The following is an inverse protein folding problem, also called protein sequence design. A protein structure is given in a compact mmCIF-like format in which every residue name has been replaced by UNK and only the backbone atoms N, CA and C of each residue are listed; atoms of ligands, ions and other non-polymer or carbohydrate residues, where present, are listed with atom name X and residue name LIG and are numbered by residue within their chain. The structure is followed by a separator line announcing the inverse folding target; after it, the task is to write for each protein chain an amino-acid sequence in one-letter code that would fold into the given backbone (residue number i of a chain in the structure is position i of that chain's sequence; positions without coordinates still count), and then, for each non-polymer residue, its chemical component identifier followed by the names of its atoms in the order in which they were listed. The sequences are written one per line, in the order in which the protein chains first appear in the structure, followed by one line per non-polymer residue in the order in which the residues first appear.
data_IF_300988042520
#
_entry.id   IF_300988042520
#
_cell.length_a   1.000
_cell.length_b   1.000
_cell.length_c   1.000
_cell.angle_alpha   90.00
_cell.angle_beta   90.00
_cell.angle_gamma   90.00
#
_symmetry.space_group_name_H-M   'P 1'
#
loop_
_entity.id
_entity.type
_entity.pdbx_description
1 polymer ?
#
# COMPACT_ATOMS: atom_id res chain seq x y z
N UNK A 1 -5.59 6.56 10.29
CA UNK A 1 -4.38 7.06 9.45
C UNK A 1 -5.32 7.27 8.44
N UNK A 2 -5.28 8.56 7.87
CA UNK A 2 -6.39 8.88 6.74
C UNK A 2 -5.32 9.83 5.53
N UNK A 3 -5.35 9.16 4.64
CA UNK A 3 -4.63 9.05 3.21
C UNK A 3 -5.12 11.19 2.44
N UNK A 4 -4.02 11.43 2.17
CA UNK A 4 -4.06 13.12 1.99
C UNK A 4 -4.14 12.94 0.15
N UNK A 5 -2.76 12.49 -0.07
CA UNK A 5 -2.15 12.36 -1.57
C UNK A 5 -2.04 11.10 -1.96
N UNK A 6 -1.77 10.98 -3.32
CA UNK A 6 -0.96 9.17 -4.07
C UNK A 6 -0.49 9.62 -4.81
N UNK A 7 0.86 9.80 -5.60
CA UNK A 7 1.57 10.03 -6.67
C UNK A 7 1.95 8.71 -6.99
N UNK A 8 1.71 8.25 -8.25
CA UNK A 8 1.74 7.05 -8.86
C UNK A 8 3.09 7.51 -10.09
N UNK A 9 3.93 7.37 -10.31
CA UNK A 9 4.79 7.53 -11.49
C UNK A 9 5.45 6.16 -12.34
N UNK A 10 4.89 6.52 -13.57
CA UNK A 10 5.41 4.75 -14.46
C UNK A 10 5.30 3.27 -13.48
N UNK A 11 3.99 3.30 -12.48
CA UNK A 11 4.14 1.68 -11.69
C UNK A 11 2.70 1.59 -12.36
N UNK A 12 2.65 0.44 -12.45
CA UNK A 12 1.73 -0.82 -12.98
C UNK A 12 1.07 -0.43 -14.08
N UNK A 13 -0.14 -0.48 -14.23
CA UNK A 13 -0.39 0.26 -15.55
C UNK A 13 -0.68 1.86 -16.12
N UNK A 14 -0.06 2.14 -15.38
CA UNK A 14 0.23 3.69 -15.37
C UNK A 14 1.42 4.46 -15.90
N UNK A 15 1.15 4.50 -17.15
CA UNK A 15 2.87 5.32 -17.85
C UNK A 15 3.25 6.63 -17.42
N UNK A 16 2.75 7.31 -17.25
CA UNK A 16 3.06 8.71 -16.69
C UNK A 16 3.03 8.96 -15.59
N UNK A 17 3.19 10.03 -15.05
CA UNK A 17 2.95 10.58 -13.47
C UNK A 17 1.49 11.03 -13.35
N UNK A 18 0.71 10.76 -12.07
CA UNK A 18 -0.68 10.54 -11.98
C UNK A 18 -0.49 10.96 -10.10
N UNK A 19 -1.47 11.99 -10.13
CA UNK A 19 -1.54 11.97 -8.41
C UNK A 19 -2.99 12.06 -8.28
N UNK A 20 -3.61 11.30 -6.99
CA UNK A 20 -4.67 11.02 -6.84
C UNK A 20 -4.79 12.31 -5.95
N UNK A 21 -5.79 13.17 -5.33
CA UNK A 21 -5.79 14.19 -4.43
C UNK A 21 -7.51 13.25 -3.39
N UNK A 22 -6.91 12.94 -2.11
CA UNK A 22 -7.95 12.25 -1.41
C UNK A 22 -8.45 13.20 -0.67
N UNK A 23 -8.02 14.27 -0.37
CA UNK A 23 -8.46 15.38 0.93
C UNK A 23 -10.01 15.70 0.25
N UNK A 24 -9.68 16.17 -1.60
CA UNK A 24 -11.62 16.32 -2.02
C UNK A 24 -12.88 15.29 -1.61
N UNK A 25 -12.44 14.15 -1.31
CA UNK A 25 -13.40 12.97 -0.27
C UNK A 25 -13.56 12.91 0.37
N UNK A 26 -12.80 13.80 2.09
CA UNK A 26 -13.04 13.73 3.10
C UNK A 26 -13.79 14.18 3.61
N UNK A 27 -14.94 14.81 3.20
CA UNK A 27 -16.49 15.10 3.83
C UNK A 27 -17.36 13.97 3.85
N UNK A 28 -17.42 13.60 2.64
CA UNK A 28 -18.00 12.16 2.88
C UNK A 28 -17.82 10.79 3.53
N UNK A 29 -16.69 10.91 4.15
CA UNK A 29 -15.92 9.80 4.59
C UNK A 29 -15.94 8.39 3.60
N UNK A 30 -16.56 8.22 2.61
CA UNK A 30 -16.62 7.03 1.80
C UNK A 30 -16.51 7.68 0.43
N UNK A 31 -15.68 6.65 -0.19
CA UNK A 31 -15.87 7.19 -2.09
C UNK A 31 -15.54 6.09 -2.67
N UNK A 32 -16.24 5.77 -3.99
CA UNK A 32 -16.27 4.81 -4.95
C UNK A 32 -14.86 4.89 -6.19
N UNK A 33 -14.24 4.27 -6.28
CA UNK A 33 -13.18 3.60 -7.55
C UNK A 33 -13.98 3.01 -8.48
N UNK A 34 -14.20 3.57 -9.94
CA UNK A 34 -14.99 2.92 -10.48
C UNK A 34 -13.89 2.57 -11.85
N UNK A 35 -14.37 1.81 -12.77
CA UNK A 35 -13.70 1.70 -14.13
C UNK A 35 -13.39 0.35 -14.93
N UNK A 36 -13.52 0.24 -15.62
CA UNK A 36 -13.18 -1.39 -16.61
C UNK A 36 -12.37 -1.96 -15.95
N UNK A 37 -12.58 -3.48 -16.16
CA UNK A 37 -11.08 -4.19 -15.75
C UNK A 37 -10.26 -4.18 -16.11
N UNK A 38 -9.11 -3.77 -15.67
CA UNK A 38 -7.93 -4.08 -15.77
C UNK A 38 -7.53 -2.46 -16.06
N UNK A 39 -7.95 -1.36 -15.41
CA UNK A 39 -7.97 -0.05 -15.55
C UNK A 39 -6.73 0.29 -14.08
N UNK A 40 -6.15 -0.67 -13.74
CA UNK A 40 -5.55 0.02 -12.46
C UNK A 40 -6.15 0.05 -11.01
N UNK A 41 -7.35 -0.38 -10.77
CA UNK A 41 -8.11 0.13 -9.38
C UNK A 41 -7.70 -0.62 -8.20
N UNK A 42 -7.19 -1.99 -8.31
CA UNK A 42 -6.74 -2.49 -7.60
C UNK A 42 -5.15 -2.10 -7.49
N UNK A 43 -4.37 -1.52 -8.57
CA UNK A 43 -2.93 -1.01 -8.16
C UNK A 43 -3.06 0.69 -7.35
N UNK A 44 -3.87 1.09 -6.70
CA UNK A 44 -4.09 1.85 -6.10
C UNK A 44 -3.53 1.91 -5.13
N UNK A 45 -4.27 0.58 -4.29
CA UNK A 45 -4.00 0.11 -3.17
C UNK A 45 -3.17 -0.79 -2.86
N UNK A 46 -2.39 -1.40 -4.01
CA UNK A 46 -1.12 -1.95 -3.97
C UNK A 46 -0.25 -0.72 -3.92
N UNK A 47 -0.05 -0.01 -4.57
CA UNK A 47 0.84 1.24 -4.44
C UNK A 47 0.72 1.86 -2.83
N UNK A 48 -0.30 2.04 -2.39
CA UNK A 48 -0.17 2.35 -0.93
C UNK A 48 0.74 1.85 -0.17
N UNK A 49 0.19 0.51 -0.69
CA UNK A 49 1.24 -0.97 0.84
C UNK A 49 2.36 -0.84 0.65
N UNK A 50 2.95 -1.06 -1.03
CA UNK A 50 4.04 -0.53 -1.77
C UNK A 50 4.69 0.51 -1.33
N UNK A 51 4.42 1.80 -0.89
CA UNK A 51 4.63 2.89 -0.34
C UNK A 51 4.87 2.81 1.33
N UNK A 52 3.85 1.93 2.27
CA UNK A 52 4.20 2.04 3.60
C UNK A 52 5.07 1.09 3.67
N UNK A 53 5.10 -0.30 3.39
CA UNK A 53 5.92 -1.02 3.70
C UNK A 53 7.12 -1.45 2.62
N UNK A 54 6.99 -1.33 1.33
CA UNK A 54 7.87 -2.00 0.26
C UNK A 54 7.16 -3.26 -0.41
N UNK A 55 6.09 -3.81 0.05
CA UNK A 55 5.43 -5.22 -0.55
C UNK A 55 4.61 -4.86 -1.21
N UNK A 56 3.89 -5.80 -1.98
CA UNK A 56 2.66 -5.69 -3.03
C UNK A 56 1.19 -6.29 -2.23
N UNK A 57 0.26 -6.05 -2.00
CA UNK A 57 -0.85 -6.62 -1.26
C UNK A 57 -0.94 -8.41 -1.99
N UNK A 58 -0.41 -9.06 -3.19
CA UNK A 58 -0.51 -9.96 -3.56
C UNK A 58 1.17 -10.48 -4.01
N UNK A 59 0.75 -12.15 -3.93
CA UNK A 59 2.32 -13.16 -3.60
C UNK A 59 2.73 -12.91 -4.43
N UNK A 60 2.24 -12.39 -6.02
CA UNK A 60 2.14 -13.12 -7.45
C UNK A 60 3.19 -12.03 -8.01
N UNK A 61 3.23 -11.05 -7.30
CA UNK A 61 3.79 -9.58 -8.05
C UNK A 61 5.18 -9.59 -7.35
N UNK A 62 6.44 -9.97 -8.31
CA UNK A 62 7.56 -9.23 -7.83
C UNK A 62 7.70 -8.11 -7.68
N UNK A 63 8.67 -7.20 -6.72
CA UNK A 63 8.95 -5.92 -6.61
C UNK A 63 9.68 -5.59 -7.82
N UNK A 64 10.43 -6.17 -8.39
CA UNK A 64 10.52 -6.19 -10.11
C UNK A 64 10.29 -6.02 -11.33
N UNK A 65 8.80 -6.40 -10.92
CA UNK A 65 7.81 -6.30 -12.37
C UNK A 65 6.92 -5.01 -11.60
N UNK A 66 7.23 -3.67 -10.92
CA UNK A 66 6.12 -2.61 -10.96
C UNK A 66 6.01 -1.74 -11.59
N UNK A 67 7.00 -1.94 -12.92
CA UNK A 67 7.55 -0.26 -13.56
C UNK A 67 6.67 -0.68 -14.78
N UNK A 68 5.79 0.62 -15.03
CA UNK A 68 4.82 0.05 -16.29
C UNK A 68 5.89 0.12 -17.61
N UNK A 69 5.55 -1.39 -18.55
CA UNK A 69 6.17 -1.32 -19.35
C UNK A 69 6.00 -0.57 -20.77
N UNK A 70 5.31 0.31 -21.07
CA UNK A 70 4.64 1.37 -21.77
C UNK A 70 5.33 2.93 -21.05
N UNK A 71 5.84 2.63 -19.91
CA UNK A 71 6.16 4.03 -19.86
C UNK A 71 8.04 4.24 -19.97
N UNK A 72 8.11 5.23 -20.89
CA UNK A 72 8.96 6.17 -21.61
C UNK A 72 10.51 5.95 -20.21
N UNK A 73 11.61 6.13 -20.93
CA UNK A 73 12.57 5.77 -20.16
C UNK A 73 13.11 7.17 -19.46
N UNK A 74 13.00 8.33 -19.61
CA UNK A 74 12.53 9.52 -18.97
C UNK A 74 11.78 9.27 -17.54
N UNK A 75 10.77 8.64 -17.30
CA UNK A 75 9.69 9.07 -16.91
C UNK A 75 10.45 8.00 -15.08
N UNK A 76 10.41 8.83 -14.26
CA UNK A 76 10.95 8.03 -13.63
C UNK A 76 9.96 6.86 -12.54
N UNK A 77 10.49 5.71 -12.01
CA UNK A 77 9.00 4.89 -11.33
C UNK A 77 9.49 5.04 -9.53
N UNK A 78 8.27 5.77 -9.29
CA UNK A 78 8.23 5.89 -7.68
C UNK A 78 7.04 5.96 -7.35
N UNK A 79 6.09 5.67 -6.39
CA UNK A 79 5.33 5.86 -5.32
C UNK A 79 5.41 6.86 -4.64
N UNK A 80 4.99 7.77 -4.26
CA UNK A 80 4.63 8.84 -3.02
C UNK A 80 3.36 8.75 -2.44
N UNK A 81 3.35 8.75 -1.42
CA UNK A 81 2.24 8.71 -0.55
C UNK A 81 2.23 9.88 0.60
N UNK A 82 1.21 10.52 0.78
CA UNK A 82 1.02 11.44 2.04
C UNK A 82 0.00 10.94 2.75
N UNK A 83 -0.14 11.12 4.28
CA UNK A 83 -1.00 10.51 5.15
C UNK A 83 -1.20 11.74 5.76
N UNK A 84 -2.16 11.66 6.87
CA UNK A 84 -2.34 11.88 8.55
C UNK A 84 -2.48 11.06 9.57
N UNK A 85 -1.62 11.22 10.26
CA UNK A 85 -1.99 10.34 11.46
C UNK A 85 -1.06 10.84 13.05
N UNK A 86 -2.63 10.69 13.76
CA UNK A 86 -2.50 11.74 14.83
C UNK A 86 -2.74 12.54 14.79
N UNK A 87 -3.21 13.77 13.76
CA UNK A 87 -3.33 14.67 13.57
C UNK A 87 -2.11 15.62 13.12
N UNK A 88 -0.79 14.54 12.63
CA UNK A 88 0.27 14.66 12.16
C UNK A 88 0.45 14.14 10.40
N UNK A 89 1.14 14.78 9.92
CA UNK A 89 1.57 14.60 8.52
C UNK A 89 2.61 14.31 7.90
N UNK A 90 2.75 12.93 7.20
CA UNK A 90 3.84 12.18 6.72
C UNK A 90 3.84 12.38 5.47
N UNK A 91 4.97 11.67 4.69
CA UNK A 91 4.65 11.94 3.51
C UNK A 91 6.06 10.73 3.04
N UNK A 92 5.51 9.46 2.27
CA UNK A 92 6.56 8.70 2.02
C UNK A 92 6.54 8.41 0.59
N UNK A 93 8.06 8.17 -0.18
CA UNK A 93 8.13 8.08 -1.15
C UNK A 93 9.21 6.63 -1.33
N UNK A 94 9.32 5.81 -2.43
CA UNK A 94 9.75 4.58 -2.59
C UNK A 94 9.73 4.70 -4.03
N UNK A 95 10.79 4.02 -4.60
CA UNK A 95 10.94 3.60 -5.73
C UNK A 95 11.39 2.13 -5.57
N UNK A 96 10.57 1.11 -6.83
CA UNK A 96 11.17 -0.33 -6.53
C UNK A 96 12.33 -0.57 -7.32
N UNK A 97 13.08 -1.79 -7.15
CA UNK A 97 13.77 -1.96 -8.60
C UNK A 97 13.52 -1.98 -9.44
N UNK A 98 14.12 -1.17 -10.72
CA UNK A 98 13.68 -1.35 -11.85
C UNK A 98 14.67 -1.64 -13.11
N UNK A 99 14.27 -2.17 -14.32
CA UNK A 99 15.02 -1.73 -15.39
C UNK A 99 14.31 -0.33 -16.41
N UNK A 100 15.49 0.02 -17.03
CA UNK A 100 14.99 0.90 -18.31
C UNK A 100 15.26 0.17 -19.56
N UNK A 101 14.64 0.73 -20.47
CA UNK A 101 14.55 0.19 -21.66
C UNK A 101 16.24 -0.26 -22.64
N UNK A 102 16.99 -1.12 -22.71
CA UNK A 102 18.28 -1.07 -23.39
C UNK A 102 19.32 -0.85 -21.79
N UNK A 103 18.91 -0.90 -20.91
CA UNK A 103 20.06 -0.69 -19.83
C UNK A 103 19.90 -2.45 -19.36
N UNK A 104 21.78 -2.52 -19.01
CA UNK A 104 21.81 -3.75 -18.16
C UNK A 104 21.59 -3.54 -16.64
N UNK A 105 22.06 -2.60 -16.06
CA UNK A 105 22.33 -1.81 -14.90
C UNK A 105 20.99 -1.76 -14.50
N UNK A 106 19.92 -2.08 -13.18
CA UNK A 106 18.65 -1.02 -12.69
C UNK A 106 18.96 -0.56 -11.44
N UNK A 107 18.00 0.35 -11.79
CA UNK A 107 17.80 1.78 -10.58
C UNK A 107 17.69 0.69 -9.54
N UNK A 108 18.18 1.19 -8.67
CA UNK A 108 18.15 0.44 -7.29
C UNK A 108 16.97 0.83 -6.74
N UNK A 109 16.38 0.18 -5.52
CA UNK A 109 15.44 0.72 -4.71
C UNK A 109 15.98 1.47 -3.46
N UNK A 110 14.82 2.55 -3.11
CA UNK A 110 14.73 3.31 -2.04
C UNK A 110 13.77 3.63 -1.30
N UNK A 111 14.11 4.15 -0.47
CA UNK A 111 12.81 4.76 0.27
C UNK A 111 13.39 5.81 1.27
N UNK A 112 12.64 6.96 1.22
CA UNK A 112 12.44 8.00 2.25
C UNK A 112 10.90 8.23 2.95
N UNK A 113 11.20 8.43 3.94
CA UNK A 113 9.57 9.30 4.83
C UNK A 113 9.98 10.18 5.24
N UNK A 114 9.39 11.35 5.43
CA UNK A 114 9.27 12.62 5.85
C UNK A 114 8.26 12.99 7.13
N UNK A 115 8.93 13.19 8.04
CA UNK A 115 8.28 13.45 9.53
C UNK A 115 7.59 14.36 9.31
N UNK A 116 6.74 14.95 10.18
CA UNK A 116 5.71 16.18 10.41
C UNK A 116 6.32 17.40 10.97
N UNK A 117 7.78 17.28 11.54
CA UNK A 117 8.62 18.03 11.75
C UNK A 117 9.87 18.69 10.55
N UNK A 118 9.64 17.60 9.51
CA UNK A 118 10.55 18.14 8.66
C UNK A 118 11.96 17.39 8.12
N UNK A 119 12.04 16.17 9.25
CA UNK A 119 13.20 15.31 9.95
C UNK A 119 12.96 14.22 8.45
N UNK A 120 14.17 13.99 7.80
CA UNK A 120 13.94 12.40 6.77
C UNK A 120 14.39 11.27 7.05
N UNK A 121 13.86 10.07 7.01
CA UNK A 121 14.29 9.02 7.10
C UNK A 121 14.99 8.34 6.00
N UNK A 122 16.05 8.07 5.64
CA UNK A 122 15.91 7.59 4.36
C UNK A 122 16.37 5.75 4.81
N UNK A 123 16.47 5.18 3.59
CA UNK A 123 17.06 3.81 3.56
C UNK A 123 15.43 2.73 3.73
N UNK A 124 15.85 1.85 3.31
CA UNK A 124 14.66 0.77 2.60
C UNK A 124 14.43 0.49 4.51
N UNK A 125 15.37 0.09 5.57
CA UNK A 125 15.05 -0.80 6.36
C UNK A 125 14.77 -0.01 7.50
N UNK A 126 15.59 1.34 7.47
CA UNK A 126 15.08 2.10 8.36
C UNK A 126 13.67 2.65 8.60
N UNK A 127 13.33 3.24 7.04
CA UNK A 127 12.13 3.14 7.16
C UNK A 127 11.03 2.40 7.15
N UNK A 128 11.49 1.22 6.85
CA UNK A 128 10.38 0.59 7.31
C UNK A 128 10.06 0.20 8.92
N UNK A 129 11.24 -0.19 9.58
CA UNK A 129 10.74 -0.14 11.14
C UNK A 129 10.19 0.86 11.78
N UNK A 130 10.77 1.95 10.90
CA UNK A 130 9.72 3.79 11.38
C UNK A 130 8.72 3.40 11.21
N UNK A 131 7.90 3.14 9.64
CA UNK A 131 6.60 2.91 9.39
C UNK A 131 6.03 1.72 10.32
N UNK A 132 6.33 0.20 10.70
CA UNK A 132 6.00 -0.33 12.14
C UNK A 132 5.88 0.95 13.21
N UNK A 133 6.23 1.28 13.85
CA UNK A 133 6.65 1.70 14.77
C UNK A 133 5.59 2.90 14.99
N UNK A 134 5.43 3.65 13.60
CA UNK A 134 4.53 4.20 13.37
C UNK A 134 2.99 3.96 13.50
N UNK A 135 2.62 3.27 13.06
CA UNK A 135 1.50 2.18 12.48
C UNK A 135 0.87 1.56 13.43
N UNK A 136 2.04 0.72 14.25
CA UNK A 136 1.71 -0.72 15.29
C UNK A 136 1.49 -1.65 14.11
N UNK A 137 1.29 -2.05 13.15
CA UNK A 137 1.21 -3.11 12.34
C UNK A 137 1.86 -3.59 11.43
N UNK A 138 2.16 -4.39 11.02
CA UNK A 138 3.35 -5.39 9.85
C UNK A 138 2.28 -4.58 8.61
N UNK A 139 3.05 -5.77 7.22
CA UNK A 139 2.27 -5.46 5.98
C UNK A 139 0.86 -6.42 6.27
N UNK A 140 1.24 -7.51 7.06
CA UNK A 140 0.37 -8.52 6.67
C UNK A 140 -0.99 -8.35 7.46
N UNK A 141 -0.64 -7.78 8.67
CA UNK A 141 -2.10 -7.36 9.37
C UNK A 141 -2.39 -5.98 8.68
N UNK A 142 -1.62 -4.86 8.41
CA UNK A 142 -2.45 -3.68 7.65
C UNK A 142 -3.35 -4.50 6.82
N UNK A 143 -2.87 -5.41 5.63
CA UNK A 143 -3.57 -5.78 4.56
C UNK A 143 -4.61 -6.49 5.20
N UNK A 144 -4.77 -7.05 6.07
CA UNK A 144 -6.44 -7.42 7.08
C UNK A 144 -7.14 -6.81 7.50
N UNK A 145 -6.20 -5.79 8.32
CA UNK A 145 -7.46 -4.85 8.79
C UNK A 145 -8.13 -3.90 7.83
N UNK A 146 -7.28 -3.43 6.71
CA UNK A 146 -7.41 -2.34 5.89
C UNK A 146 -8.03 -2.98 4.79
N UNK A 147 -7.81 -4.02 4.42
CA UNK A 147 -8.04 -4.21 2.62
C UNK A 147 -9.00 -5.68 2.87
N UNK A 148 -10.32 -5.88 2.66
CA UNK A 148 -10.93 -6.96 2.34
C UNK A 148 -11.13 -7.46 1.07
N UNK A 149 -10.65 -8.35 0.18
CA UNK A 149 -10.55 -8.72 -0.61
C UNK A 149 -11.47 -8.97 -1.57
N UNK A 150 -11.59 -9.20 -2.66
CA UNK A 150 -12.19 -9.03 -3.71
C UNK A 150 -13.28 -10.39 -3.20
N UNK A 151 -14.29 -10.60 -2.56
CA UNK A 151 -14.92 -11.92 -2.44
C UNK A 151 -14.51 -12.63 -1.35
N UNK A 152 -14.20 -12.18 -0.14
CA UNK A 152 -14.05 -12.24 1.05
C UNK A 152 -15.12 -11.48 2.33
N UNK A 153 -15.58 -10.21 1.27
CA UNK A 153 -16.76 -9.58 2.19
C UNK A 153 -17.44 -10.31 2.14
N UNK A 154 -18.12 -10.89 0.84
CA UNK A 154 -19.12 -11.42 0.56
C UNK A 154 -19.53 -13.13 0.96
N UNK A 155 -18.07 -13.33 1.21
CA UNK A 155 -18.00 -14.60 2.30
C UNK A 155 -18.50 -14.61 3.61
N UNK A 156 -18.18 -13.32 4.06
CA UNK A 156 -17.88 -12.93 5.60
C UNK A 156 -19.31 -12.74 5.72
N UNK A 157 -20.54 -11.87 4.99
CA UNK A 157 -21.71 -11.53 5.08
C UNK A 157 -22.89 -13.09 4.97
N UNK A 158 -22.24 -13.66 3.92
CA UNK A 158 -22.71 -15.10 3.24
C UNK A 158 -22.63 -16.30 4.37
N UNK A 159 -21.54 -16.34 5.26
CA UNK A 159 -21.22 -16.88 6.19
C UNK A 159 -22.27 -17.31 7.26
N UNK A 160 -22.16 -18.85 7.78
CA UNK A 160 -22.66 -18.98 9.10
C UNK A 160 -22.39 -18.07 10.30
N UNK A 161 -22.64 -18.20 11.74
CA UNK A 161 -22.22 -17.36 13.05
C UNK A 161 -20.72 -18.16 13.25
N UNK A 162 -20.73 -19.38 13.15
CA UNK A 162 -19.72 -19.71 13.44
C UNK A 162 -17.93 -20.03 12.07
N UNK A 163 -18.59 -19.87 10.97
CA UNK A 163 -17.74 -19.58 9.86
C UNK A 163 -17.58 -18.04 9.85
N UNK A 164 -18.29 -17.11 10.28
CA UNK A 164 -18.09 -15.68 10.57
C UNK A 164 -16.85 -15.55 11.63
N UNK A 165 -17.13 -16.27 13.11
CA UNK A 165 -16.17 -16.46 14.10
C UNK A 165 -14.71 -16.92 13.43
N UNK A 166 -14.69 -18.05 13.14
CA UNK A 166 -13.50 -18.44 12.15
C UNK A 166 -12.57 -17.15 11.38
N UNK A 167 -13.15 -16.78 10.41
CA UNK A 167 -12.95 -16.02 9.94
C UNK A 167 -12.64 -14.51 10.74
N UNK A 168 -13.31 -14.43 11.42
CA UNK A 168 -12.95 -13.26 12.57
C UNK A 168 -11.35 -13.19 12.77
N UNK A 169 -11.34 -14.43 13.71
CA UNK A 169 -10.44 -15.55 14.33
C UNK A 169 -9.33 -15.13 13.88
N UNK A 170 -9.01 -15.32 12.38
CA UNK A 170 -7.66 -15.45 11.21
C UNK A 170 -7.67 -13.56 11.37
N UNK A 171 -8.69 -13.35 10.93
CA UNK A 171 -8.46 -12.08 10.14
C UNK A 171 -7.38 -10.94 11.41
N UNK A 172 -8.10 -11.18 12.87
CA UNK A 172 -7.36 -10.56 14.26
C UNK A 172 -6.68 -11.41 14.71
N UNK A 173 -6.33 -12.89 14.41
CA UNK A 173 -4.70 -13.85 15.15
C UNK A 173 -5.15 -13.63 16.16
N UNK A 174 -6.99 -13.99 16.86
CA UNK A 174 -7.20 -13.77 18.41
C UNK A 174 -6.74 -15.50 18.61
N UNK A 175 -6.19 -16.55 17.78
CA UNK A 175 -5.61 -17.60 18.47
C UNK A 175 -4.70 -17.45 19.41
N UNK A 176 -3.59 -16.24 19.41
CA UNK A 176 -3.23 -16.28 21.15
C UNK A 176 -3.98 -16.16 22.46
N UNK A 177 -4.99 -15.80 22.04
CA UNK A 177 -5.58 -15.18 23.27
C UNK A 177 -6.76 -16.85 23.52
N UNK A 178 -6.48 -17.54 22.87
CA UNK A 178 -7.24 -18.53 23.37
C UNK A 178 -6.00 -19.41 24.18
N UNK A 179 -5.07 -19.49 23.83
CA UNK A 179 -3.72 -20.78 24.79
C UNK A 179 -4.03 -20.09 26.33
N UNK A 180 -4.52 -18.79 26.36
CA UNK A 180 -4.41 -18.30 27.86
C UNK A 180 -5.70 -18.21 28.46
N UNK A 181 -6.94 -18.90 27.90
CA UNK A 181 -8.21 -19.46 28.22
C UNK A 181 -8.39 -21.21 29.10
N UNK A 182 -7.02 -21.58 28.12
CA UNK A 182 -6.97 -22.86 28.66
C UNK A 182 -5.39 -23.45 29.42
#
# INVERSE_FOLDING_TARGET
MMPISLTLSAFGPYPDTITIDFESFQEDGLFLITGPTGSGKTMIFDAMIFALYGKTSGQIRQTDSLRCDHALNEIPTFVEFSFSLHQQNYTIKRNPKYYLEGKKTPKQPSALLTLPDGKMVEGIKEVNQKMISLLGVDDQQFKQICMIAQGEFTKLIMASSDEREKVLRELFHSETYQKLEE
#
